data_IF_271595297256
#
_entry.id   IF_271595297256
#
_cell.length_a   1.000
_cell.length_b   1.000
_cell.length_c   1.000
_cell.angle_alpha   90.00
_cell.angle_beta   90.00
_cell.angle_gamma   90.00
#
_symmetry.space_group_name_H-M   'P 1'
#
loop_
_entity.id
_entity.type
_entity.pdbx_description
1 polymer ?
#
# COMPACT_ATOMS: atom_id res chain seq x y z
N UNK A 1 0.75 -79.52 7.38
CA UNK A 1 1.80 -78.76 7.09
C UNK A 1 1.32 -77.23 7.73
N UNK A 2 1.78 -77.06 9.44
CA UNK A 2 1.25 -75.66 10.35
C UNK A 2 2.55 -75.01 9.84
N UNK A 3 2.25 -73.62 9.77
CA UNK A 3 3.15 -72.69 9.71
C UNK A 3 3.97 -72.22 11.32
N UNK A 4 4.87 -72.72 11.21
CA UNK A 4 5.53 -72.11 12.87
C UNK A 4 5.76 -70.23 12.69
N UNK A 5 5.84 -69.90 13.71
CA UNK A 5 5.43 -68.27 14.12
C UNK A 5 6.86 -68.06 14.37
N UNK A 6 7.52 -67.06 13.94
CA UNK A 6 8.89 -66.97 14.15
C UNK A 6 9.00 -65.61 15.40
N UNK A 7 9.76 -65.31 16.16
CA UNK A 7 9.58 -64.28 17.52
C UNK A 7 9.93 -63.40 17.32
N UNK A 8 8.94 -62.49 18.03
CA UNK A 8 8.95 -60.74 18.33
C UNK A 8 10.51 -60.70 18.97
N UNK A 9 11.49 -59.49 18.07
CA UNK A 9 12.56 -59.54 19.46
C UNK A 9 11.91 -58.59 20.23
N UNK A 10 13.13 -58.88 21.72
CA UNK A 10 12.50 -58.05 23.05
C UNK A 10 13.05 -56.41 23.20
N UNK A 11 12.06 -55.71 23.63
CA UNK A 11 12.68 -54.30 24.17
C UNK A 11 13.27 -53.25 23.95
N UNK A 12 12.37 -52.26 23.59
CA UNK A 12 12.45 -50.77 23.56
C UNK A 12 11.81 -50.78 24.91
N UNK A 13 12.39 -50.78 25.97
CA UNK A 13 11.73 -50.49 26.91
C UNK A 13 11.98 -48.30 26.77
N UNK A 14 11.06 -47.84 26.37
CA UNK A 14 11.73 -46.61 26.70
C UNK A 14 11.75 -46.34 28.20
N UNK A 15 13.11 -45.88 28.21
CA UNK A 15 13.26 -45.52 29.92
C UNK A 15 12.75 -44.41 30.01
N UNK A 16 11.69 -44.22 30.88
CA UNK A 16 11.23 -43.05 31.41
C UNK A 16 12.26 -42.00 31.04
N UNK A 17 13.01 -41.46 31.57
CA UNK A 17 13.99 -40.68 31.60
C UNK A 17 14.37 -39.88 30.43
N UNK A 18 14.34 -41.20 29.16
CA UNK A 18 14.59 -40.59 28.08
C UNK A 18 13.10 -39.97 27.51
N UNK A 19 12.00 -40.64 27.80
CA UNK A 19 10.46 -40.18 27.58
C UNK A 19 10.52 -38.41 28.24
N UNK A 20 10.94 -38.47 29.40
CA UNK A 20 10.84 -37.69 29.86
C UNK A 20 11.67 -36.43 29.67
N UNK A 21 12.89 -36.86 29.15
CA UNK A 21 14.21 -35.63 28.16
C UNK A 21 12.96 -35.35 26.56
N UNK A 22 12.48 -36.01 26.03
CA UNK A 22 12.37 -35.72 24.57
C UNK A 22 10.80 -34.70 25.16
N UNK A 23 9.83 -35.51 25.98
CA UNK A 23 9.41 -34.40 26.51
C UNK A 23 9.74 -32.80 27.48
N UNK A 24 10.42 -32.61 27.96
CA UNK A 24 11.31 -31.56 28.13
C UNK A 24 11.55 -30.58 26.87
N UNK A 25 12.70 -31.39 26.22
CA UNK A 25 12.62 -30.71 24.80
C UNK A 25 12.21 -30.29 23.72
N UNK A 26 10.78 -30.78 24.00
CA UNK A 26 9.13 -30.63 23.27
C UNK A 26 8.73 -29.21 23.86
N UNK A 27 8.79 -29.48 25.46
CA UNK A 27 7.96 -28.45 25.74
C UNK A 27 8.85 -27.00 25.99
N UNK A 28 10.31 -26.97 25.46
CA UNK A 28 11.14 -26.06 25.93
C UNK A 28 11.08 -25.35 24.50
N UNK A 29 11.01 -26.29 23.49
CA UNK A 29 10.58 -25.76 22.01
C UNK A 29 9.53 -25.35 21.75
N UNK A 30 8.43 -25.87 22.33
CA UNK A 30 7.23 -25.53 22.20
C UNK A 30 6.65 -23.65 23.09
N UNK A 31 7.89 -23.60 24.38
CA UNK A 31 7.90 -22.27 24.70
C UNK A 31 8.64 -21.27 23.97
N UNK A 32 10.07 -21.56 23.06
CA UNK A 32 11.01 -20.82 22.22
C UNK A 32 10.02 -20.38 21.36
N UNK A 33 9.03 -21.30 20.77
CA UNK A 33 8.51 -20.97 19.66
C UNK A 33 7.35 -20.38 19.39
N UNK A 34 6.36 -19.62 20.71
CA UNK A 34 5.74 -19.10 21.11
C UNK A 34 5.78 -17.30 20.73
N UNK A 35 7.12 -17.23 20.84
CA UNK A 35 6.95 -15.25 20.82
C UNK A 35 7.17 -15.44 19.06
N UNK A 36 7.55 -16.03 18.53
CA UNK A 36 8.23 -16.12 17.02
C UNK A 36 6.63 -16.39 16.14
N UNK A 37 5.85 -17.43 16.73
CA UNK A 37 4.22 -17.26 16.54
C UNK A 37 3.50 -16.16 16.74
N UNK A 38 3.50 -15.09 17.54
CA UNK A 38 3.44 -14.42 17.68
C UNK A 38 3.47 -12.80 16.86
N UNK A 39 4.85 -13.21 16.67
CA UNK A 39 5.14 -12.40 15.24
C UNK A 39 5.06 -12.60 14.35
N UNK A 40 4.67 -13.94 13.83
CA UNK A 40 4.42 -14.14 12.79
C UNK A 40 1.91 -14.25 12.17
N UNK A 41 1.56 -14.23 13.94
CA UNK A 41 0.23 -14.03 13.03
C UNK A 41 0.40 -12.33 13.19
N UNK A 42 0.90 -11.20 14.14
CA UNK A 42 0.82 -10.17 13.60
C UNK A 42 1.05 -9.79 12.23
N UNK A 43 2.17 -10.28 11.67
CA UNK A 43 2.39 -10.05 10.21
C UNK A 43 1.16 -10.55 9.42
N UNK A 44 1.04 -11.49 9.74
CA UNK A 44 0.00 -12.19 8.72
C UNK A 44 -1.22 -10.97 8.37
N UNK A 45 -2.02 -10.46 10.13
CA UNK A 45 -2.49 -9.48 10.69
C UNK A 45 -2.70 -8.41 9.47
N UNK A 46 -1.11 -8.07 9.39
CA UNK A 46 -0.89 -6.63 8.87
C UNK A 46 -0.58 -6.74 7.06
N UNK A 47 -0.29 -8.33 6.66
CA UNK A 47 -0.32 -8.38 5.41
C UNK A 47 -1.95 -8.07 4.34
N UNK A 48 -2.59 -9.01 5.27
CA UNK A 48 -4.09 -9.24 5.16
C UNK A 48 -4.66 -7.48 5.00
N UNK A 49 -4.90 -6.42 5.80
CA UNK A 49 -4.79 -5.55 6.05
C UNK A 49 -4.53 -4.27 4.60
N UNK A 50 -2.73 -4.58 4.32
CA UNK A 50 -2.17 -3.97 3.55
C UNK A 50 -2.84 -4.48 2.04
N UNK A 51 -3.46 -5.55 1.66
CA UNK A 51 -3.94 -6.45 0.68
C UNK A 51 -5.37 -5.67 0.29
N UNK A 52 -6.17 -5.76 1.54
CA UNK A 52 -7.25 -4.75 1.43
C UNK A 52 -6.87 -2.97 1.01
N UNK A 53 -6.38 -2.52 1.42
CA UNK A 53 -6.07 -1.36 1.35
C UNK A 53 -5.78 -0.79 0.24
N UNK A 54 -4.62 -2.09 -0.78
CA UNK A 54 -3.97 -2.03 -1.60
C UNK A 54 -4.83 -1.69 -3.17
N UNK A 55 -6.41 -2.22 -2.52
CA UNK A 55 -7.91 -2.18 -3.51
C UNK A 55 -8.00 -0.64 -3.30
N UNK A 56 -8.15 -0.37 -2.06
CA UNK A 56 -8.98 1.37 -2.03
C UNK A 56 -7.67 2.05 -2.44
N UNK A 57 -6.34 2.37 -2.52
CA UNK A 57 -5.31 2.89 -2.89
C UNK A 57 -5.43 3.30 -4.35
N UNK A 58 -5.51 1.69 -5.31
CA UNK A 58 -5.83 1.75 -6.64
C UNK A 58 -6.59 2.47 -7.15
N UNK A 59 -8.10 2.29 -6.49
CA UNK A 59 -9.24 2.32 -7.32
C UNK A 59 -9.06 4.06 -6.77
N UNK A 60 -8.73 4.60 -5.58
CA UNK A 60 -8.88 5.95 -5.55
C UNK A 60 -7.78 6.92 -6.73
N UNK A 61 -6.62 5.91 -6.90
CA UNK A 61 -6.11 6.65 -8.01
C UNK A 61 -6.15 6.91 -9.24
N UNK A 62 -7.51 5.44 -9.95
CA UNK A 62 -8.14 5.62 -11.12
C UNK A 62 -9.20 6.65 -11.15
N UNK A 63 -10.03 6.58 -9.88
CA UNK A 63 -11.09 8.14 -9.90
C UNK A 63 -10.25 9.30 -9.98
N UNK A 64 -9.14 9.56 -9.43
CA UNK A 64 -8.21 10.86 -9.80
C UNK A 64 -8.19 10.92 -11.68
N UNK A 65 -7.44 9.95 -12.50
CA UNK A 65 -7.48 10.26 -13.78
C UNK A 65 -8.48 10.71 -14.56
N UNK A 66 -10.06 11.04 -14.55
CA UNK A 66 -11.31 11.77 -15.13
C UNK A 66 -11.01 13.13 -14.61
N UNK A 67 -10.94 13.22 -13.30
CA UNK A 67 -10.57 14.64 -12.96
C UNK A 67 -9.24 15.64 -13.24
N UNK A 68 -8.57 15.23 -13.58
CA UNK A 68 -6.84 15.35 -13.69
C UNK A 68 -7.20 16.13 -15.18
N UNK A 69 -7.76 14.75 -16.08
CA UNK A 69 -8.21 15.45 -17.33
C UNK A 69 -9.12 16.36 -16.98
N UNK A 70 -10.46 16.30 -16.36
CA UNK A 70 -11.12 17.70 -16.37
C UNK A 70 -10.39 18.63 -16.07
N UNK A 71 -10.00 19.03 -15.37
CA UNK A 71 -8.44 20.13 -14.99
C UNK A 71 -7.64 20.40 -16.23
N UNK A 72 -7.45 20.00 -16.71
CA UNK A 72 -6.42 20.14 -17.50
C UNK A 72 -7.22 20.49 -19.03
N UNK A 73 -8.23 20.11 -19.33
CA UNK A 73 -9.41 20.17 -20.55
C UNK A 73 -9.92 21.44 -19.73
N UNK A 74 -10.46 22.16 -18.56
CA UNK A 74 -10.60 23.25 -18.14
C UNK A 74 -9.28 24.25 -18.16
N UNK A 75 -8.29 24.08 -18.46
CA UNK A 75 -7.02 24.86 -18.54
C UNK A 75 -6.72 24.80 -19.73
N UNK A 76 -7.11 24.05 -20.74
CA UNK A 76 -7.48 24.67 -21.82
C UNK A 76 -8.38 25.38 -22.36
N UNK A 77 -9.40 25.44 -22.09
CA UNK A 77 -10.70 26.13 -22.41
C UNK A 77 -10.54 27.43 -21.74
N UNK A 78 -9.98 27.94 -20.63
CA UNK A 78 -9.37 29.23 -20.03
C UNK A 78 -8.63 30.13 -21.22
N UNK A 79 -7.44 29.06 -21.47
CA UNK A 79 -6.19 29.42 -22.15
C UNK A 79 -6.86 29.89 -23.70
N UNK A 80 -7.92 29.18 -24.32
CA UNK A 80 -8.30 29.26 -25.65
C UNK A 80 -9.48 30.71 -25.19
N UNK A 81 -10.07 30.85 -24.02
CA UNK A 81 -11.28 32.21 -24.30
C UNK A 81 -9.99 33.34 -23.64
N UNK A 82 -8.55 33.35 -23.04
CA UNK A 82 -8.02 34.39 -23.01
C UNK A 82 -7.14 35.04 -24.47
N UNK A 83 -6.94 33.91 -25.21
CA UNK A 83 -6.26 34.09 -26.66
C UNK A 83 -7.32 34.27 -27.33
N UNK A 84 -8.98 34.52 -27.63
CA UNK A 84 -9.71 34.62 -28.12
C UNK A 84 -10.02 36.37 -28.29
N UNK A 85 -9.85 37.23 -29.32
CA UNK A 85 -10.48 38.62 -29.64
C UNK A 85 -11.86 38.20 -29.49
N UNK A 86 -12.51 38.63 -28.32
CA UNK A 86 -14.22 39.05 -28.78
C UNK A 86 -14.93 39.95 -29.25
N UNK A 87 -13.83 40.63 -29.58
CA UNK A 87 -14.19 42.28 -30.41
C UNK A 87 -14.33 41.91 -31.69
N UNK A 88 -13.59 41.11 -32.12
CA UNK A 88 -13.30 40.72 -33.83
C UNK A 88 -14.70 39.59 -33.99
N UNK A 89 -15.88 39.42 -32.78
CA UNK A 89 -16.63 38.57 -33.47
C UNK A 89 -17.96 39.24 -33.09
N UNK A 90 -18.77 39.76 -34.28
CA UNK A 90 -19.98 40.31 -34.03
C UNK A 90 -21.05 40.16 -33.23
N UNK A 91 -20.75 38.42 -33.27
CA UNK A 91 -22.07 37.78 -32.34
C UNK A 91 -22.29 37.84 -31.27
N UNK A 92 -20.79 38.19 -29.79
CA UNK A 92 -20.40 38.39 -29.10
C UNK A 92 -20.51 39.78 -28.60
N UNK A 93 -20.90 40.56 -29.25
CA UNK A 93 -20.71 42.51 -29.05
C UNK A 93 -22.17 42.27 -27.88
N UNK A 94 -23.04 41.80 -28.09
CA UNK A 94 -24.44 41.40 -27.59
C UNK A 94 -24.04 41.71 -26.05
N UNK A 95 -22.97 40.57 -25.51
CA UNK A 95 -22.99 40.04 -24.14
C UNK A 95 -21.01 40.76 -23.80
N UNK A 96 -21.30 41.82 -23.33
CA UNK A 96 -19.99 42.87 -22.98
C UNK A 96 -19.58 41.92 -21.94
N UNK A 97 -19.54 41.05 -21.27
CA UNK A 97 -19.47 41.03 -19.68
C UNK A 97 -18.99 39.23 -19.82
N UNK A 98 -19.22 38.90 -21.12
CA UNK A 98 -19.36 36.99 -21.79
C UNK A 98 -18.02 36.51 -21.13
N UNK A 99 -16.69 37.65 -21.43
CA UNK A 99 -15.08 36.96 -21.01
C UNK A 99 -15.30 36.44 -19.58
N UNK A 100 -15.17 37.52 -18.65
CA UNK A 100 -15.49 37.91 -17.60
C UNK A 100 -16.49 36.43 -16.86
N UNK A 101 -17.61 36.34 -16.92
CA UNK A 101 -18.42 35.65 -16.65
C UNK A 101 -18.12 34.08 -16.84
N UNK A 102 -17.22 33.70 -18.43
CA UNK A 102 -17.09 32.59 -18.32
C UNK A 102 -15.66 32.03 -17.58
N UNK A 103 -14.76 33.08 -17.63
CA UNK A 103 -14.13 33.02 -16.43
C UNK A 103 -13.73 32.19 -14.92
N UNK A 104 -15.15 33.74 -14.92
CA UNK A 104 -15.24 33.28 -13.27
C UNK A 104 -16.50 31.68 -13.52
N UNK A 105 -16.80 30.99 -14.28
CA UNK A 105 -17.19 29.99 -14.12
C UNK A 105 -16.12 28.85 -14.38
N UNK A 106 -15.31 28.88 -15.08
CA UNK A 106 -14.69 27.80 -15.46
C UNK A 106 -13.37 27.51 -14.23
N UNK A 107 -13.20 29.28 -13.69
CA UNK A 107 -12.53 29.03 -12.20
C UNK A 107 -13.87 28.11 -10.74
N UNK A 108 -14.75 28.29 -11.04
CA UNK A 108 -15.93 27.60 -10.32
C UNK A 108 -15.98 26.68 -10.53
N UNK A 109 -16.29 25.52 -11.99
CA UNK A 109 -15.68 24.59 -12.30
C UNK A 109 -14.66 23.66 -11.91
N UNK A 110 -13.98 24.41 -11.78
CA UNK A 110 -12.13 24.14 -11.39
C UNK A 110 -11.98 23.74 -10.18
N UNK A 111 -12.57 24.71 -9.17
CA UNK A 111 -12.65 25.04 -7.64
C UNK A 111 -13.46 23.44 -7.81
N UNK A 112 -14.57 23.21 -7.94
CA UNK A 112 -15.37 21.63 -7.71
C UNK A 112 -14.55 20.86 -7.96
N UNK A 113 -14.05 20.62 -9.37
CA UNK A 113 -12.73 19.46 -9.42
C UNK A 113 -11.53 19.32 -8.34
N UNK A 114 -11.09 20.13 -8.09
CA UNK A 114 -9.92 20.59 -6.94
C UNK A 114 -10.73 19.74 -5.79
N UNK A 115 -12.10 20.00 -5.05
CA UNK A 115 -12.79 19.28 -4.06
C UNK A 115 -12.98 18.31 -4.42
N UNK A 116 -12.95 17.23 -5.29
CA UNK A 116 -13.47 15.99 -5.77
C UNK A 116 -11.89 15.38 -5.33
N UNK A 117 -10.69 16.15 -6.07
CA UNK A 117 -9.56 15.82 -6.19
C UNK A 117 -9.10 15.46 -4.11
N UNK A 118 -9.41 16.40 -3.88
CA UNK A 118 -9.13 16.61 -2.33
C UNK A 118 -9.68 15.24 -1.23
N UNK A 119 -11.24 15.28 -1.57
CA UNK A 119 -11.45 13.85 -1.41
C UNK A 119 -11.05 12.14 -1.49
N UNK A 120 -10.23 12.36 -2.53
CA UNK A 120 -9.51 11.06 -3.50
C UNK A 120 -8.15 11.33 -2.59
N UNK A 121 -7.51 12.43 -2.20
CA UNK A 121 -6.16 12.14 -1.17
C UNK A 121 -6.71 11.89 -0.14
N UNK A 122 -7.86 12.56 0.18
CA UNK A 122 -7.94 11.99 1.95
C UNK A 122 -8.13 10.40 2.06
N UNK A 123 -8.49 9.38 0.88
CA UNK A 123 -8.90 8.03 0.81
C UNK A 123 -7.43 7.70 0.67
N UNK A 124 -6.60 8.56 0.08
CA UNK A 124 -5.10 7.52 0.21
C UNK A 124 -4.40 8.10 0.71
N UNK A 125 -4.68 9.45 1.90
CA UNK A 125 -4.00 9.53 3.45
C UNK A 125 -4.56 8.38 4.40
N UNK A 126 -5.62 8.21 4.16
CA UNK A 126 -6.36 7.08 5.05
C UNK A 126 -6.00 5.52 5.22
N UNK A 127 -5.60 5.47 3.61
CA UNK A 127 -4.78 4.05 3.36
C UNK A 127 -3.39 4.07 4.16
N UNK A 128 -2.59 5.13 3.73
CA UNK A 128 -1.12 5.24 4.05
C UNK A 128 -0.98 4.64 5.65
N UNK A 129 -2.19 6.24 6.60
CA UNK A 129 -2.23 6.03 7.80
C UNK A 129 -2.62 4.76 8.67
N UNK A 130 -3.79 3.86 8.09
CA UNK A 130 -3.88 2.88 8.25
C UNK A 130 -2.54 1.59 8.52
N UNK A 131 -2.40 1.75 6.99
CA UNK A 131 -0.94 0.74 6.91
C UNK A 131 0.43 1.10 8.05
N UNK A 132 0.00 2.58 8.39
CA UNK A 132 1.48 2.70 8.89
C UNK A 132 1.59 2.52 10.71
N UNK A 133 0.03 2.58 11.00
CA UNK A 133 -0.34 1.79 12.31
C UNK A 133 0.05 0.56 12.14
N UNK A 134 -0.27 -0.42 11.66
CA UNK A 134 -0.95 -1.58 11.30
C UNK A 134 0.82 -2.22 11.14
N UNK A 135 2.33 -1.52 10.56
CA UNK A 135 3.58 -1.51 10.19
C UNK A 135 3.64 -1.26 11.68
N UNK A 136 3.70 -0.21 12.75
CA UNK A 136 4.45 0.19 13.74
C UNK A 136 3.53 -0.85 14.53
N UNK A 137 2.04 -1.56 14.37
CA UNK A 137 2.23 -2.21 15.56
C UNK A 137 3.00 -3.78 15.74
N UNK A 138 3.31 -4.48 14.42
CA UNK A 138 3.74 -5.55 13.81
C UNK A 138 5.41 -5.07 15.12
N UNK A 139 5.82 -3.97 14.02
CA UNK A 139 7.36 -3.88 14.94
C UNK A 139 7.35 -3.37 16.39
N UNK A 140 6.25 -3.13 17.12
CA UNK A 140 5.95 -3.00 19.02
C UNK A 140 5.86 -4.27 19.51
N UNK A 141 5.23 -5.39 18.23
CA UNK A 141 5.08 -6.76 18.95
C UNK A 141 6.92 -7.92 18.53
N UNK A 142 6.95 -7.26 17.55
CA UNK A 142 8.66 -7.73 17.12
C UNK A 142 9.85 -7.78 18.51
N UNK A 143 9.70 -6.25 18.44
CA UNK A 143 10.68 -5.81 19.92
C UNK A 143 10.66 -6.16 20.88
N UNK A 144 9.58 -6.65 21.34
CA UNK A 144 8.49 -6.85 22.70
C UNK A 144 9.37 -8.33 23.08
N UNK A 145 9.71 -8.85 21.75
CA UNK A 145 9.95 -10.28 21.88
C UNK A 145 11.22 -10.53 21.38
N UNK A 146 12.01 -9.43 20.90
CA UNK A 146 13.65 -9.53 20.41
C UNK A 146 14.64 -10.46 21.32
N UNK A 147 14.49 -10.34 22.36
CA UNK A 147 15.51 -10.76 22.72
C UNK A 147 14.75 -12.47 23.31
N UNK A 148 14.10 -12.78 22.66
CA UNK A 148 13.74 -13.69 23.20
C UNK A 148 13.92 -14.66 21.68
N UNK A 149 13.38 -14.07 20.74
CA UNK A 149 13.45 -14.28 19.72
C UNK A 149 15.06 -14.63 18.83
N UNK A 150 15.84 -15.62 18.48
CA UNK A 150 17.00 -15.93 18.38
C UNK A 150 17.32 -15.19 16.66
N UNK A 151 18.04 -14.38 16.13
CA UNK A 151 18.60 -13.91 15.14
C UNK A 151 18.75 -14.98 14.38
N UNK A 152 19.18 -16.09 14.22
CA UNK A 152 18.63 -17.61 13.45
C UNK A 152 17.31 -17.22 13.09
N UNK A 153 15.92 -17.67 13.98
CA UNK A 153 14.41 -17.88 13.94
C UNK A 153 14.03 -17.16 13.35
N UNK A 154 14.77 -15.52 13.25
CA UNK A 154 14.11 -15.00 12.26
C UNK A 154 14.48 -14.96 10.65
N UNK A 155 15.75 -15.42 10.60
CA UNK A 155 16.32 -15.37 9.08
C UNK A 155 16.13 -16.28 8.60
N UNK A 156 15.23 -17.76 9.20
CA UNK A 156 14.91 -19.14 8.91
C UNK A 156 13.79 -18.42 7.45
N UNK A 157 13.79 -19.15 6.61
CA UNK A 157 12.79 -19.44 5.90
C UNK A 157 11.63 -20.56 6.01
N UNK A 158 11.21 -20.73 5.09
CA UNK A 158 10.57 -22.01 5.17
C UNK A 158 10.36 -22.42 3.08
N UNK A 159 9.61 -23.59 3.59
CA UNK A 159 8.68 -23.62 1.85
C UNK A 159 7.78 -23.48 1.80
N UNK A 160 6.97 -22.94 2.54
CA UNK A 160 5.31 -21.85 2.49
C UNK A 160 5.31 -20.73 3.14
N UNK A 161 6.76 -19.91 3.33
CA UNK A 161 7.18 -18.74 4.35
C UNK A 161 7.96 -18.19 4.04
N UNK A 162 8.20 -16.53 3.77
CA UNK A 162 9.56 -16.02 3.91
C UNK A 162 9.95 -15.94 5.12
N UNK A 163 11.42 -15.44 5.04
CA UNK A 163 11.81 -15.15 6.50
C UNK A 163 11.10 -14.15 7.39
N UNK A 164 11.04 -13.90 8.73
CA UNK A 164 10.72 -12.83 9.40
C UNK A 164 11.49 -11.26 9.15
N UNK A 165 12.67 -11.93 8.73
CA UNK A 165 13.38 -10.67 8.41
C UNK A 165 13.06 -9.97 6.95
N UNK A 166 12.55 -10.63 5.83
CA UNK A 166 12.25 -9.91 4.83
C UNK A 166 11.02 -9.54 5.08
N UNK A 167 9.90 -10.28 5.44
CA UNK A 167 8.60 -9.75 5.58
C UNK A 167 8.33 -8.36 6.34
N UNK A 168 9.41 -8.17 7.46
CA UNK A 168 9.47 -7.01 7.85
C UNK A 168 10.21 -6.31 7.08
N UNK A 169 10.98 -6.39 6.88
CA UNK A 169 11.79 -5.14 5.97
C UNK A 169 10.57 -4.60 4.53
N UNK A 170 10.55 -6.04 3.41
CA UNK A 170 9.10 -5.58 3.18
C UNK A 170 7.55 -4.69 3.54
N UNK A 171 7.31 -4.94 4.50
CA UNK A 171 6.43 -3.78 5.22
C UNK A 171 6.93 -2.39 5.52
N UNK A 172 8.18 -2.14 6.10
CA UNK A 172 8.55 -0.70 5.85
C UNK A 172 8.70 -0.25 4.45
N UNK A 173 8.90 -1.16 3.43
CA UNK A 173 9.53 -0.81 1.85
C UNK A 173 7.62 -0.18 1.46
N UNK A 174 6.70 -0.85 1.75
CA UNK A 174 5.70 -0.81 1.66
C UNK A 174 5.22 0.79 2.15
N UNK A 175 5.08 0.62 3.72
CA UNK A 175 4.88 1.78 4.27
C UNK A 175 5.72 3.27 3.66
N UNK A 176 6.99 2.89 3.46
CA UNK A 176 7.70 4.25 2.30
C UNK A 176 7.36 4.44 1.37
N UNK A 177 6.71 3.76 0.42
CA UNK A 177 6.21 3.75 -0.70
C UNK A 177 4.40 4.34 -0.78
N UNK A 178 3.82 3.70 0.39
CA UNK A 178 2.37 5.06 0.46
C UNK A 178 2.96 6.24 0.74
N UNK A 179 3.56 6.32 1.93
CA UNK A 179 4.10 8.21 2.33
C UNK A 179 4.64 8.63 1.31
N UNK A 180 5.87 8.31 0.46
CA UNK A 180 6.56 9.13 -0.66
C UNK A 180 4.99 9.21 -1.57
N UNK A 181 4.51 8.35 -1.96
CA UNK A 181 3.64 8.39 -2.65
C UNK A 181 2.06 9.31 -2.70
N UNK A 182 1.64 9.31 -1.89
CA UNK A 182 0.86 10.27 -1.25
C UNK A 182 1.21 11.54 -1.08
N UNK A 183 2.77 11.78 -0.71
CA UNK A 183 3.92 13.05 -0.40
C UNK A 183 3.49 13.81 -1.49
N UNK A 184 3.94 12.95 -2.94
CA UNK A 184 4.48 13.51 -4.33
C UNK A 184 3.18 13.76 -4.79
N UNK A 185 1.31 13.55 -4.81
CA UNK A 185 0.47 13.68 -5.04
C UNK A 185 -0.32 14.79 -4.70
N UNK A 186 -0.09 14.71 -2.77
CA UNK A 186 -0.62 16.14 -1.85
C UNK A 186 0.44 17.25 -2.86
N UNK A 187 2.05 17.61 -2.85
CA UNK A 187 3.09 18.47 -3.75
C UNK A 187 2.24 18.85 -4.66
N UNK A 188 1.86 18.51 -5.48
CA UNK A 188 1.74 18.19 -6.86
C UNK A 188 0.01 18.96 -6.78
N UNK A 189 -0.74 18.78 -6.18
CA UNK A 189 -2.51 18.82 -6.72
C UNK A 189 -1.88 20.28 -5.28
N UNK A 190 -1.01 20.59 -4.61
CA UNK A 190 -0.74 22.06 -3.87
C UNK A 190 -0.23 22.77 -4.46
N UNK A 191 0.41 22.70 -5.70
CA UNK A 191 1.17 23.66 -6.13
C UNK A 191 0.66 24.55 -7.64
N UNK A 192 -1.24 23.57 -7.90
CA UNK A 192 -2.40 24.53 -8.89
C UNK A 192 -2.18 25.88 -8.52
N UNK A 193 -2.07 26.60 -9.49
CA UNK A 193 -2.34 27.75 -9.59
C UNK A 193 -3.01 28.04 -11.00
N UNK A 194 -3.97 28.65 -11.19
CA UNK A 194 -4.80 28.87 -12.42
C UNK A 194 -3.82 29.91 -13.22
N UNK A 195 -2.84 30.73 -13.01
CA UNK A 195 -2.05 31.52 -13.92
C UNK A 195 -0.93 31.00 -14.58
N UNK A 196 -1.04 29.45 -13.95
CA UNK A 196 -0.19 28.62 -15.18
C UNK A 196 -0.59 27.47 -15.43
N UNK A 197 -1.59 28.20 -16.78
CA UNK A 197 -2.51 26.91 -17.35
C UNK A 197 -1.71 26.15 -18.01
N UNK A 198 -0.31 25.81 -18.45
CA UNK A 198 0.42 25.10 -19.03
C UNK A 198 0.98 24.27 -17.84
N UNK A 199 1.18 24.09 -16.58
CA UNK A 199 1.28 23.45 -15.68
C UNK A 199 0.17 22.71 -15.44
N UNK A 200 -1.16 23.20 -15.20
CA UNK A 200 -2.50 23.04 -15.53
C UNK A 200 -2.86 21.10 -16.56
N UNK A 201 -2.41 21.92 -17.50
CA UNK A 201 -2.75 21.23 -18.56
C UNK A 201 -1.59 19.79 -18.90
N UNK A 202 -0.78 19.88 -17.98
CA UNK A 202 0.71 19.11 -17.57
C UNK A 202 0.25 18.17 -16.71
N UNK A 203 -0.42 18.44 -15.70
CA UNK A 203 -0.95 17.60 -14.57
C UNK A 203 -1.12 15.97 -14.54
N UNK A 204 -2.11 15.53 -15.40
CA UNK A 204 -2.46 13.93 -15.55
C UNK A 204 -0.96 13.26 -15.95
N UNK A 205 -0.19 14.14 -17.06
CA UNK A 205 0.95 13.25 -17.18
C UNK A 205 2.05 13.52 -15.91
N UNK A 206 2.33 14.34 -15.49
CA UNK A 206 3.21 14.74 -13.81
C UNK A 206 2.68 13.66 -13.00
N UNK A 207 1.22 13.29 -12.94
CA UNK A 207 0.56 12.67 -11.98
C UNK A 207 1.06 11.13 -12.02
N UNK A 208 1.11 10.86 -13.56
CA UNK A 208 1.29 9.15 -14.22
C UNK A 208 3.09 9.14 -14.03
N UNK A 209 3.88 9.69 -13.94
CA UNK A 209 4.95 10.19 -13.44
C UNK A 209 5.50 9.56 -12.06
N UNK A 210 4.77 9.93 -11.09
CA UNK A 210 4.66 9.80 -9.68
C UNK A 210 5.22 7.90 -9.74
N UNK A 211 3.82 7.90 -10.01
CA UNK A 211 3.55 6.11 -10.20
C UNK A 211 4.79 5.28 -11.12
N UNK A 212 5.20 5.79 -11.95
CA UNK A 212 6.44 5.22 -12.90
C UNK A 212 8.08 5.62 -12.09
N UNK A 213 7.82 6.59 -11.21
CA UNK A 213 9.09 6.82 -10.50
C UNK A 213 9.32 5.81 -9.39
N UNK A 214 8.04 5.24 -8.84
CA UNK A 214 7.73 4.27 -7.19
C UNK A 214 7.29 3.18 -7.95
N UNK A 215 7.93 2.55 -8.69
CA UNK A 215 7.90 1.15 -8.66
C UNK A 215 6.51 0.88 -8.74
N UNK A 216 5.44 0.75 -9.13
CA UNK A 216 3.93 0.85 -9.10
C UNK A 216 3.02 -0.46 -9.18
N UNK A 217 4.03 -1.65 -9.26
CA UNK A 217 3.86 -2.93 -8.79
C UNK A 217 4.73 -3.82 -7.57
N UNK A 218 5.58 -2.58 -6.80
CA UNK A 218 6.55 -2.78 -5.76
C UNK A 218 5.11 -3.57 -4.88
N UNK A 219 4.29 -3.42 -4.55
CA UNK A 219 3.44 -3.78 -3.07
C UNK A 219 2.66 -4.76 -3.81
N UNK A 220 2.35 -5.20 -4.87
CA UNK A 220 1.77 -6.32 -5.84
C UNK A 220 2.29 -6.93 -5.54
N UNK A 221 4.05 -7.21 -5.87
CA UNK A 221 5.28 -8.24 -5.93
C UNK A 221 5.32 -8.40 -4.41
N UNK A 222 5.47 -8.12 -3.56
CA UNK A 222 5.45 -7.92 -2.21
C UNK A 222 4.15 -9.08 -1.47
N UNK A 223 2.85 -8.72 -2.12
CA UNK A 223 1.67 -9.65 -1.74
C UNK A 223 1.91 -10.91 -2.33
N UNK A 224 2.73 -11.05 -3.39
CA UNK A 224 2.75 -12.33 -3.83
C UNK A 224 3.91 -13.37 -3.26
N UNK A 225 4.84 -12.39 -2.67
CA UNK A 225 6.04 -13.26 -2.37
C UNK A 225 5.22 -13.52 -1.01
N UNK A 226 3.98 -13.10 -0.38
CA UNK A 226 3.81 -13.72 1.16
C UNK A 226 2.41 -14.26 0.38
N UNK A 227 1.94 -14.40 -0.46
CA UNK A 227 0.41 -15.36 -0.60
C UNK A 227 0.87 -16.53 0.34
N UNK A 228 1.22 -17.69 -0.05
CA UNK A 228 1.27 -19.26 0.90
C UNK A 228 1.36 -19.05 2.39
N UNK A 229 2.03 -17.75 2.77
CA UNK A 229 2.00 -17.63 4.05
C UNK A 229 1.13 -17.08 4.47
N UNK A 230 -0.36 -16.66 3.98
CA UNK A 230 -1.36 -16.05 3.79
C UNK A 230 -2.25 -16.90 4.21
N UNK A 231 -2.54 -17.90 3.30
CA UNK A 231 -3.30 -19.07 3.10
C UNK A 231 -3.18 -19.94 4.36
N UNK A 232 -2.32 -19.87 5.45
CA UNK A 232 -1.74 -20.60 6.66
C UNK A 232 -2.43 -20.88 7.54
#
# INVERSE_FOLDING_TARGET
MTPTLDPVPPGLTCHPNVVIFYFYLFQQKMTQDRPLLAVQEALKKCFLVVEEQQGLWQSALQDCQPLLSSLSNLAEQLQAAQNLRFEDVPALGAFPDLKERLRRKQLAAGDIVLDKLGERLAILLKVRDVVSSHVERVFQIYEQHADTVGIDAVLQPSAVSPSVADMLEWLQDIERHYRKSYLNRKYLLSSIRWGDLANIQALPKAWDRISKDEHQDLVQDILLNVSFFLEQ
#
